data_IF_991630287733
#
_entry.id   IF_991630287733
#
_cell.length_a   1.000
_cell.length_b   1.000
_cell.length_c   1.000
_cell.angle_alpha   90.00
_cell.angle_beta   90.00
_cell.angle_gamma   90.00
#
_symmetry.space_group_name_H-M   'P 1'
#
loop_
_entity.id
_entity.type
_entity.pdbx_description
1 polymer ?
#
# COMPACT_ATOMS: atom_id res chain seq x y z
N UNK A 1 41.53 23.26 -9.83
CA UNK A 1 41.71 22.10 -10.60
C UNK A 1 41.52 21.06 -8.92
N UNK A 2 40.53 20.38 -8.98
CA UNK A 2 39.96 19.49 -10.14
C UNK A 2 38.57 20.03 -9.62
N UNK A 3 37.52 21.00 -10.67
CA UNK A 3 36.30 20.69 -11.08
C UNK A 3 36.42 19.94 -12.18
N UNK A 4 35.55 19.07 -12.11
CA UNK A 4 34.93 18.11 -14.04
C UNK A 4 35.08 16.59 -13.66
N UNK A 5 34.00 16.05 -12.94
CA UNK A 5 33.73 15.07 -13.02
C UNK A 5 32.07 14.50 -12.50
N UNK A 6 31.24 15.28 -12.84
CA UNK A 6 29.87 15.06 -12.44
C UNK A 6 28.71 14.97 -13.30
N UNK A 7 29.25 15.09 -14.46
CA UNK A 7 28.18 14.66 -15.64
C UNK A 7 28.44 13.07 -15.93
N UNK A 8 27.37 12.07 -15.99
CA UNK A 8 27.28 10.94 -15.98
C UNK A 8 25.82 10.18 -16.01
N UNK A 9 25.81 9.97 -14.80
CA UNK A 9 24.72 9.25 -13.78
C UNK A 9 23.86 9.96 -14.13
N UNK A 10 23.01 10.06 -15.63
CA UNK A 10 21.28 9.99 -15.44
C UNK A 10 20.79 9.06 -15.15
N UNK A 11 20.16 9.52 -13.62
CA UNK A 11 19.46 8.79 -12.59
C UNK A 11 18.40 7.94 -13.87
N UNK A 12 18.53 6.82 -13.72
CA UNK A 12 17.70 5.93 -14.68
C UNK A 12 16.10 5.87 -14.15
N UNK A 13 15.76 6.20 -12.74
CA UNK A 13 14.65 6.38 -12.22
C UNK A 13 13.61 7.50 -13.13
N UNK A 14 14.69 8.48 -13.81
CA UNK A 14 14.15 9.89 -13.87
C UNK A 14 14.04 9.58 -15.53
N UNK A 15 14.15 8.22 -16.21
CA UNK A 15 14.33 7.74 -17.73
C UNK A 15 13.18 7.13 -17.82
N UNK A 16 12.49 6.88 -16.82
CA UNK A 16 11.45 5.45 -16.62
C UNK A 16 10.51 6.07 -17.04
N UNK A 17 9.47 5.49 -17.90
CA UNK A 17 8.44 6.43 -18.51
C UNK A 17 7.21 6.31 -17.48
N UNK A 18 7.29 5.07 -17.00
CA UNK A 18 6.38 5.26 -15.39
C UNK A 18 6.34 6.40 -14.72
N UNK A 19 7.87 6.51 -14.26
CA UNK A 19 8.08 7.87 -13.43
C UNK A 19 7.72 9.33 -13.82
N UNK A 20 7.89 9.09 -15.45
CA UNK A 20 7.62 10.40 -15.88
C UNK A 20 5.77 10.77 -15.86
N UNK A 21 5.77 9.61 -15.87
CA UNK A 21 3.73 9.66 -15.59
C UNK A 21 3.51 10.13 -14.63
N UNK A 22 4.27 9.67 -13.70
CA UNK A 22 3.79 9.92 -12.28
C UNK A 22 4.05 10.78 -11.52
N UNK A 23 5.09 11.88 -12.22
CA UNK A 23 5.82 13.14 -12.21
C UNK A 23 4.74 13.94 -13.14
N UNK A 24 4.29 13.88 -13.87
CA UNK A 24 3.14 14.24 -14.89
C UNK A 24 1.52 14.35 -13.82
N UNK A 25 1.56 13.99 -12.99
CA UNK A 25 0.25 13.88 -11.94
C UNK A 25 0.16 15.21 -11.18
N UNK A 26 1.49 15.97 -10.93
CA UNK A 26 1.71 17.19 -10.61
C UNK A 26 1.17 17.48 -8.78
N UNK A 27 1.43 16.82 -8.37
CA UNK A 27 0.95 16.33 -6.86
C UNK A 27 1.67 17.22 -6.06
N UNK A 28 3.16 17.79 -6.46
CA UNK A 28 3.51 19.23 -5.58
C UNK A 28 4.89 18.35 -4.58
N UNK A 29 5.04 16.93 -4.54
CA UNK A 29 5.89 16.15 -3.50
C UNK A 29 7.09 14.91 -4.63
N UNK A 30 7.50 15.69 -4.82
CA UNK A 30 9.10 14.85 -5.48
C UNK A 30 9.41 13.68 -4.33
N UNK A 31 8.88 13.90 -3.15
CA UNK A 31 9.65 12.54 -2.38
C UNK A 31 8.56 11.65 -2.17
N UNK A 32 7.21 11.71 -2.53
CA UNK A 32 5.93 10.86 -2.62
C UNK A 32 6.02 10.48 -3.73
N UNK A 33 6.28 11.22 -4.92
CA UNK A 33 6.21 10.49 -6.16
C UNK A 33 7.40 9.83 -6.52
N UNK A 34 8.40 10.07 -6.47
CA UNK A 34 9.57 8.86 -5.84
C UNK A 34 9.25 7.26 -5.08
N UNK A 35 8.67 7.58 -3.94
CA UNK A 35 7.86 6.65 -3.29
C UNK A 35 6.67 5.82 -3.68
N UNK A 36 6.03 6.27 -4.35
CA UNK A 36 4.89 5.67 -5.73
C UNK A 36 5.73 5.00 -6.83
N UNK A 37 6.67 5.04 -7.10
CA UNK A 37 7.91 4.75 -8.14
C UNK A 37 8.14 3.81 -7.52
N UNK A 38 8.57 3.44 -6.23
CA UNK A 38 9.02 2.49 -5.81
C UNK A 38 8.51 1.51 -5.62
N UNK A 39 7.44 1.73 -5.47
CA UNK A 39 5.84 0.42 -4.77
C UNK A 39 5.49 0.28 -5.93
N UNK A 40 5.31 1.31 -7.25
CA UNK A 40 4.82 0.61 -8.31
C UNK A 40 5.74 -0.88 -8.71
N UNK A 41 7.60 -0.68 -8.74
CA UNK A 41 8.14 -1.45 -9.04
C UNK A 41 8.16 -2.80 -8.26
N UNK A 42 8.05 -2.62 -7.01
CA UNK A 42 7.74 -3.68 -6.65
C UNK A 42 5.98 -4.42 -6.53
N UNK A 43 5.22 -3.71 -6.75
CA UNK A 43 4.07 -4.51 -7.03
C UNK A 43 3.95 -4.74 -8.50
N UNK A 44 4.86 -4.07 -9.51
CA UNK A 44 4.68 -5.28 -10.74
C UNK A 44 5.83 -6.23 -10.61
N UNK A 45 7.04 -6.19 -10.17
CA UNK A 45 8.28 -6.93 -10.33
C UNK A 45 8.71 -7.86 -9.31
N UNK A 46 8.39 -7.67 -8.28
CA UNK A 46 8.16 -8.19 -7.21
C UNK A 46 6.83 -8.99 -6.74
N UNK A 47 5.93 -8.72 -6.81
CA UNK A 47 4.23 -9.18 -6.56
C UNK A 47 3.31 -9.83 -7.47
N UNK A 48 4.17 -8.97 -8.91
CA UNK A 48 2.93 -9.79 -10.21
C UNK A 48 1.63 -9.56 -9.94
N UNK A 49 1.61 -7.67 -9.57
CA UNK A 49 0.24 -7.36 -9.90
C UNK A 49 0.02 -6.41 -11.59
N UNK A 50 -0.92 -6.79 -11.48
CA UNK A 50 -1.61 -6.51 -12.97
C UNK A 50 -2.09 -4.92 -13.08
N UNK A 51 -2.17 -4.46 -13.97
CA UNK A 51 -3.19 -2.61 -14.21
C UNK A 51 -2.50 -1.77 -13.40
N UNK A 52 -1.20 -2.05 -13.16
CA UNK A 52 -0.85 -1.05 -11.66
C UNK A 52 -1.02 0.37 -12.18
N UNK A 53 -1.64 1.43 -12.12
CA UNK A 53 -1.29 3.17 -12.59
C UNK A 53 -1.71 3.58 -11.51
N UNK A 54 -0.62 4.69 -11.86
CA UNK A 54 -0.70 6.24 -10.41
C UNK A 54 -1.69 7.32 -11.09
N UNK A 55 -2.84 7.07 -9.86
CA UNK A 55 -3.87 7.78 -9.61
C UNK A 55 -3.68 8.90 -8.93
N UNK A 56 -3.65 10.52 -9.28
CA UNK A 56 -3.87 11.63 -8.50
C UNK A 56 -4.48 11.58 -7.54
N UNK A 57 -4.11 12.01 -6.08
CA UNK A 57 -5.51 12.36 -5.29
C UNK A 57 -5.23 13.77 -4.59
N UNK A 58 -5.92 14.65 -5.57
CA UNK A 58 -5.60 15.99 -5.33
C UNK A 58 -6.03 16.42 -3.57
N UNK A 59 -7.12 15.78 -2.71
CA UNK A 59 -7.56 16.13 -1.60
C UNK A 59 -6.15 15.98 -0.54
N UNK A 60 -5.48 14.75 -1.01
CA UNK A 60 -3.78 14.73 -0.52
C UNK A 60 -3.09 14.63 -0.53
N UNK A 61 -2.90 15.52 -1.81
CA UNK A 61 -1.52 16.19 -2.83
C UNK A 61 -1.18 14.74 -3.07
N UNK A 62 -1.16 14.04 -3.16
CA UNK A 62 -0.24 12.92 -3.43
C UNK A 62 -0.70 11.30 -4.58
N UNK A 63 0.44 11.37 -4.62
CA UNK A 63 -0.02 9.90 -5.92
C UNK A 63 -0.56 8.58 -5.14
N UNK A 64 -1.62 7.82 -5.58
CA UNK A 64 -1.74 6.67 -5.28
C UNK A 64 -1.68 5.64 -6.45
N UNK A 65 -1.95 4.33 -5.85
CA UNK A 65 -1.57 3.43 -7.19
C UNK A 65 -3.01 2.36 -7.22
N UNK A 66 -3.61 1.96 -8.42
CA UNK A 66 -4.26 1.12 -8.71
C UNK A 66 -4.03 0.19 -9.03
N UNK A 67 -4.44 -0.89 -8.94
CA UNK A 67 -3.84 -2.15 -9.70
C UNK A 67 -4.59 -3.65 -8.87
N UNK A 68 -4.45 -4.87 -9.64
CA UNK A 68 -4.69 -6.30 -9.13
C UNK A 68 -4.31 -6.93 -8.71
N UNK A 69 -4.17 -7.61 -7.52
CA UNK A 69 -3.13 -8.64 -6.86
C UNK A 69 -3.10 -9.93 -7.67
N UNK A 70 -4.32 -10.14 -8.33
CA UNK A 70 -4.12 -11.34 -9.05
C UNK A 70 -5.43 -10.88 -10.11
N UNK A 71 -4.94 -11.37 -11.53
CA UNK A 71 -6.21 -11.55 -12.87
C UNK A 71 -7.58 -11.50 -12.21
N UNK A 72 -8.56 -11.11 -12.59
CA UNK A 72 -9.64 -10.96 -12.19
C UNK A 72 -10.03 -10.55 -10.54
N UNK A 73 -9.28 -10.48 -10.08
CA UNK A 73 -9.59 -9.60 -8.70
C UNK A 73 -10.45 -8.61 -8.81
N UNK A 74 -10.62 -7.64 -7.43
CA UNK A 74 -11.09 -6.64 -7.39
C UNK A 74 -9.82 -5.53 -7.28
N UNK A 75 -9.99 -4.16 -8.22
CA UNK A 75 -8.99 -3.18 -8.23
C UNK A 75 -8.76 -2.98 -6.00
N UNK A 76 -7.26 -2.60 -6.21
CA UNK A 76 -7.13 -2.58 -5.01
C UNK A 76 -6.46 -0.68 -4.78
N UNK A 77 -6.81 -0.10 -4.01
CA UNK A 77 -6.40 1.28 -3.27
C UNK A 77 -4.46 1.37 -2.72
N UNK A 78 -3.40 1.46 -3.24
CA UNK A 78 -2.42 1.26 -2.54
C UNK A 78 -1.58 2.84 -2.39
N UNK A 79 -1.50 3.18 -0.99
CA UNK A 79 -0.88 4.92 -0.95
C UNK A 79 0.60 4.29 -0.86
N UNK A 80 1.45 5.03 -0.86
CA UNK A 80 2.65 5.24 -0.47
C UNK A 80 3.26 6.40 -0.02
N UNK A 81 3.13 5.91 1.00
CA UNK A 81 3.71 6.93 2.51
C UNK A 81 5.56 6.62 2.75
N UNK A 82 6.09 7.98 2.39
CA UNK A 82 7.52 8.52 2.27
C UNK A 82 7.46 8.29 4.14
N UNK A 83 8.91 7.78 4.66
CA UNK A 83 9.01 7.57 6.03
C UNK A 83 9.37 9.19 6.69
N UNK A 84 9.29 10.35 5.61
CA UNK A 84 9.55 11.50 6.53
C UNK A 84 7.96 12.32 6.70
N UNK A 85 7.26 11.45 6.19
CA UNK A 85 5.43 12.18 5.71
C UNK A 85 5.02 11.39 6.81
N UNK A 86 4.22 12.37 7.91
CA UNK A 86 2.91 12.00 8.85
C UNK A 86 1.42 11.91 7.80
N UNK A 87 1.06 10.99 8.05
CA UNK A 87 -0.34 11.27 7.19
C UNK A 87 -1.58 11.27 8.97
N UNK A 88 -2.62 12.08 8.69
CA UNK A 88 -3.64 11.56 10.01
C UNK A 88 -4.84 11.09 9.74
N UNK A 89 -5.51 10.67 10.37
CA UNK A 89 -6.58 9.59 10.09
C UNK A 89 -7.63 10.11 9.49
N UNK A 90 -8.28 11.22 9.29
CA UNK A 90 -8.41 12.05 8.29
C UNK A 90 -8.14 11.96 6.84
N UNK A 91 -7.26 12.14 6.52
CA UNK A 91 -6.57 11.56 5.30
C UNK A 91 -6.40 10.06 5.09
N UNK A 92 -6.31 9.07 5.74
CA UNK A 92 -6.58 7.96 5.84
C UNK A 92 -8.14 7.61 5.31
N UNK A 93 -9.22 8.22 5.89
CA UNK A 93 -10.71 8.42 5.87
C UNK A 93 -11.07 8.54 4.28
N UNK A 94 -10.32 9.68 4.13
CA UNK A 94 -10.70 10.00 2.66
C UNK A 94 -10.37 9.71 1.20
N UNK A 95 -9.32 8.28 1.71
CA UNK A 95 -8.82 7.27 0.88
C UNK A 95 -9.85 5.99 0.54
N UNK A 96 -10.01 5.86 2.00
CA UNK A 96 -10.98 4.40 2.86
C UNK A 96 -12.66 5.07 2.19
N UNK A 97 -12.84 6.10 2.13
CA UNK A 97 -14.43 6.41 1.59
C UNK A 97 -14.78 6.31 0.34
N UNK A 98 -13.74 5.68 -0.52
CA UNK A 98 -13.97 5.28 -1.73
C UNK A 98 -14.60 3.79 -2.30
N UNK A 99 -14.77 3.30 -0.92
CA UNK A 99 -15.48 2.10 -0.92
C UNK A 99 -14.51 0.70 -0.90
N UNK A 100 -12.94 0.97 -1.53
CA UNK A 100 -12.06 -0.05 -1.23
C UNK A 100 -11.63 -0.25 -0.36
N UNK A 101 -11.07 -1.30 0.61
CA UNK A 101 -9.72 -1.42 1.24
C UNK A 101 -8.62 -1.22 0.87
N UNK A 102 -7.40 -0.24 1.69
CA UNK A 102 -6.49 0.25 0.94
C UNK A 102 -5.79 -0.32 1.73
N UNK A 103 -4.43 -0.20 0.82
CA UNK A 103 -2.85 -1.25 1.36
C UNK A 103 -1.78 0.18 1.47
N UNK A 104 -1.88 0.56 2.95
CA UNK A 104 -1.38 1.77 3.55
C UNK A 104 0.72 0.93 3.14
N UNK A 105 1.37 1.68 2.27
CA UNK A 105 2.89 1.09 1.85
C UNK A 105 3.76 2.45 2.29
N UNK A 106 4.37 1.86 3.77
CA UNK A 106 5.42 2.56 4.29
C UNK A 106 6.71 3.07 3.53
N UNK A 107 7.26 3.44 3.23
CA UNK A 107 8.29 3.60 2.65
C UNK A 107 9.63 4.13 3.07
N UNK A 108 10.41 3.04 3.76
CA UNK A 108 11.76 3.70 4.14
C UNK A 108 13.00 4.25 3.36
N UNK A 109 13.94 5.17 3.53
CA UNK A 109 15.20 5.86 3.53
C UNK A 109 15.41 4.94 2.60
N UNK A 110 15.87 3.80 3.29
CA UNK A 110 16.46 2.44 2.46
C UNK A 110 16.08 1.62 1.40
N UNK A 111 15.29 1.94 1.29
CA UNK A 111 14.04 1.94 0.10
C UNK A 111 12.71 0.55 0.70
N UNK A 112 13.26 -0.28 1.85
CA UNK A 112 12.28 -1.00 2.55
C UNK A 112 11.02 -0.35 2.55
N UNK A 113 10.06 -1.71 2.14
CA UNK A 113 8.51 -1.35 1.81
C UNK A 113 7.70 -2.24 3.12
N UNK A 114 6.86 -1.36 3.76
CA UNK A 114 5.82 -2.32 4.55
C UNK A 114 4.73 -1.94 4.56
N UNK A 115 3.85 -2.98 4.18
CA UNK A 115 2.24 -2.71 3.33
C UNK A 115 1.57 -3.30 4.70
N UNK A 116 0.53 -2.44 4.90
CA UNK A 116 -0.54 -2.82 5.72
C UNK A 116 -1.78 -2.38 5.19
N UNK A 117 -2.58 -3.50 5.22
CA UNK A 117 -4.00 -3.17 5.00
C UNK A 117 -5.05 -2.53 6.20
N UNK A 118 -5.37 -1.27 5.51
CA UNK A 118 -6.39 -0.52 6.35
C UNK A 118 -7.69 -1.02 5.88
N UNK A 119 -8.78 -0.88 6.29
CA UNK A 119 -10.20 -1.53 6.26
C UNK A 119 -11.49 -0.12 6.88
N UNK A 120 -12.51 -0.24 7.07
CA UNK A 120 -13.46 0.67 7.41
C UNK A 120 -14.22 -0.39 8.42
N UNK A 121 -14.12 0.00 9.36
CA UNK A 121 -14.85 -1.30 10.57
C UNK A 121 -13.22 -2.15 11.09
N UNK A 122 -13.80 -3.30 11.70
CA UNK A 122 -13.40 -4.62 12.28
C UNK A 122 -12.92 -5.44 11.63
N UNK A 123 -11.87 -6.08 11.00
CA UNK A 123 -11.55 -7.37 10.26
C UNK A 123 -11.56 -8.26 11.29
N UNK A 124 -12.36 -9.10 11.03
CA UNK A 124 -11.85 -10.87 11.94
C UNK A 124 -10.98 -11.46 11.38
N UNK A 125 -10.27 -11.33 12.49
CA UNK A 125 -8.84 -11.85 12.49
C UNK A 125 -8.81 -13.59 11.99
N UNK A 126 -7.98 -14.17 10.86
CA UNK A 126 -7.34 -15.29 10.46
C UNK A 126 -7.86 -16.19 11.54
N UNK A 127 -7.93 -17.25 11.77
CA UNK A 127 -8.10 -18.34 13.44
C UNK A 127 -6.79 -18.93 13.30
N UNK A 128 -6.48 -18.82 14.50
CA UNK A 128 -4.68 -19.62 14.97
C UNK A 128 -5.08 -20.76 14.61
N UNK A 129 -3.78 -21.16 13.66
CA UNK A 129 -3.70 -22.52 12.62
C UNK A 129 -2.99 -23.34 14.11
N UNK A 130 -3.98 -24.69 14.99
CA UNK A 130 -3.33 -25.47 15.72
C UNK A 130 -4.06 -24.95 17.14
N UNK A 131 -5.22 -24.89 17.21
CA UNK A 131 -5.97 -24.87 18.11
C UNK A 131 -7.18 -26.26 17.99
N UNK A 132 -6.48 -26.73 18.70
CA UNK A 132 -7.51 -28.49 19.19
C UNK A 132 -8.42 -27.52 19.90
N UNK A 133 -9.62 -27.15 19.95
CA UNK A 133 -10.59 -27.01 21.28
C UNK A 133 -10.62 -28.45 22.26
N UNK A 134 -10.12 -27.95 22.78
CA UNK A 134 -9.68 -29.20 24.18
C UNK A 134 -10.93 -29.02 25.35
N UNK A 135 -11.83 -27.64 24.97
CA UNK A 135 -12.41 -27.37 26.10
C UNK A 135 -13.95 -27.20 26.05
N UNK A 136 -14.48 -28.06 24.79
CA UNK A 136 -15.85 -27.64 24.95
C UNK A 136 -16.92 -28.93 24.75
N UNK A 137 -16.42 -30.12 25.63
CA UNK A 137 -17.19 -31.16 25.61
C UNK A 137 -17.54 -31.15 27.26
N UNK A 138 -19.22 -31.08 27.33
CA UNK A 138 -20.02 -31.65 28.55
C UNK A 138 -20.12 -30.74 29.94
N UNK A 139 -20.65 -29.49 29.23
CA UNK A 139 -21.56 -28.88 30.15
C UNK A 139 -23.03 -28.76 29.67
N UNK A 140 -23.69 -29.58 29.26
CA UNK A 140 -25.19 -30.27 29.20
C UNK A 140 -25.22 -31.05 29.93
N UNK A 141 -25.49 -31.48 31.17
CA UNK A 141 -26.01 -32.42 31.58
C UNK A 141 -27.06 -30.93 33.29
N UNK A 142 -28.16 -31.96 33.50
CA UNK A 142 -29.22 -31.69 34.45
C UNK A 142 -30.37 -30.12 33.51
N UNK A 143 -31.17 -30.67 33.31
CA UNK A 143 -32.59 -29.94 33.62
C UNK A 143 -33.56 -30.88 32.90
N UNK A 144 -34.38 -32.12 32.83
CA UNK A 144 -35.38 -32.37 32.27
C UNK A 144 -35.27 -33.54 33.08
N UNK A 145 -35.66 -34.01 34.56
CA UNK A 145 -36.61 -35.27 35.02
C UNK A 145 -37.14 -34.33 36.70
N UNK A 146 -38.72 -34.26 36.41
CA UNK A 146 -39.74 -34.18 37.34
C UNK A 146 -41.12 -34.52 36.17
#
# INVERSE_FOLDING_TARGET
>A
MDEDNTAGHSSWIKQHPVYEDLMNLDVGDGAQVYAAFLVYLNLTEVRGWEDVVGVACPELQVVLLEGREKEGELVRVVYPLPAHRTVSHKDLRCILDRGHPMLLCAVASDSTLVYQQLCDGLLTPEPPVGIQDQGRRQHRKRRLQT
#
